data_IF_698030180082
#
_entry.id   IF_698030180082
#
_cell.length_a   1.000
_cell.length_b   1.000
_cell.length_c   1.000
_cell.angle_alpha   90.00
_cell.angle_beta   90.00
_cell.angle_gamma   90.00
#
_symmetry.space_group_name_H-M   'P 1'
#
loop_
_entity.id
_entity.type
_entity.pdbx_description
1 polymer ?
#
# COMPACT_ATOMS: atom_id res chain seq x y z
N UNK A 1 3.80 -46.36 -16.27
CA UNK A 1 3.92 -44.97 -17.22
C UNK A 1 4.50 -43.80 -15.77
N UNK A 2 5.57 -43.73 -16.38
CA UNK A 2 6.56 -42.65 -15.12
C UNK A 2 5.84 -40.90 -15.29
N UNK A 3 5.60 -40.60 -14.36
CA UNK A 3 5.48 -39.60 -14.08
C UNK A 3 6.96 -38.30 -14.30
N UNK A 4 6.44 -37.90 -15.43
CA UNK A 4 7.47 -37.22 -15.82
C UNK A 4 7.68 -36.10 -15.10
N UNK A 5 8.53 -35.63 -14.29
CA UNK A 5 8.57 -34.31 -13.79
C UNK A 5 8.99 -33.25 -14.80
N UNK A 6 7.72 -32.17 -14.72
CA UNK A 6 8.04 -30.91 -15.35
C UNK A 6 9.64 -30.02 -14.70
N UNK A 7 10.48 -30.13 -14.94
CA UNK A 7 11.47 -29.11 -14.64
C UNK A 7 10.65 -27.74 -15.12
N UNK A 8 10.52 -27.22 -13.97
CA UNK A 8 10.37 -25.51 -14.20
C UNK A 8 11.65 -25.17 -14.51
N UNK A 9 11.78 -24.60 -15.98
CA UNK A 9 12.56 -23.55 -16.39
C UNK A 9 12.30 -22.22 -15.93
N UNK A 10 13.54 -22.13 -14.81
CA UNK A 10 13.50 -20.86 -13.91
C UNK A 10 14.39 -20.02 -14.96
N UNK A 11 13.55 -19.10 -15.82
CA UNK A 11 13.87 -18.27 -16.62
C UNK A 11 14.74 -16.96 -15.62
N UNK A 12 15.95 -16.80 -15.68
CA UNK A 12 17.54 -15.72 -14.69
C UNK A 12 17.02 -14.24 -14.93
N UNK A 13 15.55 -13.53 -15.42
CA UNK A 13 15.28 -12.36 -15.81
C UNK A 13 15.24 -11.66 -14.40
N UNK A 14 15.81 -11.09 -14.01
CA UNK A 14 14.84 -9.66 -12.75
C UNK A 14 13.95 -9.49 -12.97
N UNK A 15 13.15 -9.33 -11.78
CA UNK A 15 11.75 -9.21 -11.97
C UNK A 15 11.84 -7.56 -12.31
N UNK A 16 10.91 -7.55 -13.21
CA UNK A 16 10.12 -6.01 -13.27
C UNK A 16 10.06 -5.25 -12.16
N UNK A 17 10.00 -3.78 -12.30
CA UNK A 17 9.20 -2.84 -10.93
C UNK A 17 8.08 -3.12 -10.44
N UNK A 18 7.06 -3.65 -11.36
CA UNK A 18 5.71 -3.72 -11.39
C UNK A 18 5.62 -5.51 -11.26
N UNK A 19 6.56 -6.76 -11.51
CA UNK A 19 6.59 -7.98 -10.35
C UNK A 19 6.76 -7.65 -9.16
N UNK A 20 7.78 -6.30 -8.53
CA UNK A 20 8.22 -6.45 -7.35
C UNK A 20 7.09 -5.72 -6.87
N UNK A 21 6.70 -4.63 -7.47
CA UNK A 21 4.93 -4.41 -6.45
C UNK A 21 4.39 -5.19 -6.30
N UNK A 22 4.03 -5.98 -7.06
CA UNK A 22 2.36 -7.46 -6.95
C UNK A 22 3.36 -8.06 -5.67
N UNK A 23 4.52 -8.76 -5.63
CA UNK A 23 5.08 -8.84 -4.39
C UNK A 23 4.67 -8.26 -3.22
N UNK A 24 5.43 -6.88 -2.96
CA UNK A 24 5.20 -6.15 -2.10
C UNK A 24 3.76 -5.60 -1.33
N UNK A 25 2.53 -5.67 -2.33
CA UNK A 25 1.06 -5.71 -2.10
C UNK A 25 0.93 -7.09 -1.30
N UNK A 26 0.81 -8.45 -2.13
CA UNK A 26 0.86 -9.69 -1.31
C UNK A 26 1.30 -9.47 0.24
N UNK A 27 2.27 -9.06 0.46
CA UNK A 27 2.42 -9.11 2.00
C UNK A 27 1.72 -8.41 2.81
N UNK A 28 1.02 -7.28 2.21
CA UNK A 28 0.27 -6.36 3.51
C UNK A 28 -1.40 -7.16 3.50
N UNK A 29 -1.93 -8.16 2.91
CA UNK A 29 -2.64 -8.74 2.88
C UNK A 29 -2.93 -9.93 3.85
N UNK A 30 -3.19 -9.89 4.42
CA UNK A 30 -3.55 -11.94 5.69
C UNK A 30 -5.03 -11.29 6.82
N UNK A 31 -5.87 -12.37 6.30
CA UNK A 31 -5.72 -13.63 6.11
C UNK A 31 -6.52 -12.87 4.48
N UNK A 32 -6.76 -13.13 3.14
CA UNK A 32 -7.65 -13.42 2.08
C UNK A 32 -6.46 -12.86 0.80
N UNK A 33 -7.32 -12.41 0.01
CA UNK A 33 -6.81 -11.93 -1.75
C UNK A 33 -7.02 -10.79 -1.63
N UNK A 34 -5.34 -9.71 -2.78
CA UNK A 34 -5.37 -8.66 -2.90
C UNK A 34 -6.38 -7.90 -3.36
N UNK A 35 -7.07 -8.71 -4.31
CA UNK A 35 -8.14 -7.46 -5.02
C UNK A 35 -9.55 -7.45 -3.99
N UNK A 36 -10.02 -8.27 -2.91
CA UNK A 36 -10.76 -8.19 -1.95
C UNK A 36 -10.44 -6.65 -0.81
N UNK A 37 -9.67 -6.65 -1.31
CA UNK A 37 -8.45 -5.19 -0.04
C UNK A 37 -8.42 -3.73 -0.58
N UNK A 38 -7.63 -4.09 -1.98
CA UNK A 38 -6.76 -3.04 -2.84
C UNK A 38 -7.65 -3.08 -3.86
N UNK A 39 -7.90 -1.68 -4.10
CA UNK A 39 -8.26 -1.59 -5.67
C UNK A 39 -7.39 -0.76 -6.36
N UNK A 40 -7.51 -1.43 -7.70
CA UNK A 40 -6.52 -0.89 -8.96
C UNK A 40 -7.72 0.19 -9.89
N UNK A 41 -7.04 1.45 -9.72
CA UNK A 41 -7.90 2.49 -10.26
C UNK A 41 -7.60 2.50 -11.83
N UNK A 42 -6.09 2.77 -12.23
CA UNK A 42 -5.80 3.11 -13.64
C UNK A 42 -4.80 1.95 -13.66
N UNK A 43 -4.91 1.30 -14.66
CA UNK A 43 -3.01 0.65 -15.08
C UNK A 43 -3.50 1.15 -16.76
N UNK A 44 -2.08 1.96 -16.69
CA UNK A 44 -2.28 2.17 -18.19
C UNK A 44 -0.15 1.85 -18.76
N UNK A 45 -0.60 1.40 -19.96
CA UNK A 45 1.41 1.36 -19.99
C UNK A 45 1.46 1.38 -21.45
N UNK A 46 2.71 1.88 -22.00
CA UNK A 46 2.78 1.96 -23.07
C UNK A 46 4.35 1.33 -23.36
N UNK A 47 5.06 1.75 -24.53
CA UNK A 47 6.91 1.07 -24.74
C UNK A 47 7.48 2.02 -24.01
N UNK A 48 7.00 3.04 -23.04
CA UNK A 48 8.19 4.13 -22.90
C UNK A 48 7.93 4.04 -21.07
N UNK A 49 6.91 3.72 -20.41
CA UNK A 49 6.51 3.44 -19.17
C UNK A 49 4.93 2.53 -19.15
N UNK A 50 4.98 1.67 -17.66
CA UNK A 50 3.48 1.43 -17.31
C UNK A 50 3.35 2.45 -16.09
N UNK A 51 2.42 3.12 -15.43
CA UNK A 51 1.73 3.32 -14.46
C UNK A 51 0.27 2.47 -14.09
N UNK A 52 0.79 2.24 -12.40
CA UNK A 52 -0.76 1.91 -11.59
C UNK A 52 -0.63 2.55 -10.61
N UNK A 53 -2.05 3.09 -10.16
CA UNK A 53 -2.83 3.61 -9.26
C UNK A 53 -3.27 2.74 -8.30
N UNK A 54 -3.78 2.44 -6.96
CA UNK A 54 -3.51 1.63 -6.15
C UNK A 54 -4.46 2.18 -4.94
N UNK A 55 -5.48 1.71 -4.78
CA UNK A 55 -6.17 2.68 -3.69
C UNK A 55 -6.47 1.05 -2.25
N UNK A 56 -6.66 1.92 -1.11
CA UNK A 56 -6.04 1.41 -0.12
C UNK A 56 -7.22 2.06 0.69
N UNK A 57 -8.22 1.24 1.18
CA UNK A 57 -9.84 2.35 2.22
C UNK A 57 -9.40 1.89 3.72
N UNK A 58 -9.32 2.83 4.91
CA UNK A 58 -9.64 2.27 6.25
C UNK A 58 -10.85 3.43 6.69
N UNK A 59 -11.42 2.99 7.49
CA UNK A 59 -12.51 4.09 8.13
C UNK A 59 -12.74 4.97 7.74
N UNK A 60 -11.42 6.00 7.97
CA UNK A 60 -11.70 7.53 7.84
C UNK A 60 -10.72 7.78 6.50
N UNK A 61 -10.04 7.31 5.93
CA UNK A 61 -8.93 7.42 4.64
C UNK A 61 -8.83 6.94 3.49
N UNK A 62 -8.85 7.35 2.44
CA UNK A 62 -8.38 6.45 1.28
C UNK A 62 -6.75 6.71 0.97
N UNK A 63 -6.30 6.20 0.44
CA UNK A 63 -4.58 6.35 0.33
C UNK A 63 -4.49 5.99 -1.31
N UNK A 64 -4.05 7.18 -2.09
CA UNK A 64 -3.57 6.50 -3.51
C UNK A 64 -2.09 6.50 -3.77
N UNK A 65 -1.69 5.10 -3.83
CA UNK A 65 -0.16 4.60 -4.52
C UNK A 65 0.14 4.60 -5.89
N UNK A 66 0.18 5.89 -6.18
CA UNK A 66 0.82 5.95 -8.30
C UNK A 66 2.41 5.49 -8.05
N UNK A 67 2.52 4.35 -8.87
CA UNK A 67 3.59 3.61 -9.26
C UNK A 67 3.78 3.60 -10.68
N UNK A 68 4.97 4.37 -11.29
CA UNK A 68 5.39 4.92 -12.79
C UNK A 68 7.06 4.05 -12.65
N UNK A 69 6.71 2.97 -13.54
CA UNK A 69 7.80 2.32 -13.85
C UNK A 69 8.21 3.09 -15.46
N UNK A 70 9.33 3.22 -15.49
CA UNK A 70 9.60 4.27 -16.72
C UNK A 70 11.24 3.73 -17.03
N UNK A 71 10.72 3.01 -18.59
CA UNK A 71 11.86 2.11 -18.95
C UNK A 71 13.39 2.51 -20.20
N UNK A 72 12.98 3.56 -20.42
CA UNK A 72 14.10 4.73 -21.71
C UNK A 72 13.66 6.20 -21.07
N UNK A 73 13.29 6.62 -20.08
CA UNK A 73 12.91 8.10 -19.22
C UNK A 73 14.53 8.67 -18.64
N UNK A 74 14.57 10.02 -19.15
CA UNK A 74 15.83 10.51 -17.83
C UNK A 74 15.62 10.30 -16.94
N UNK A 75 14.22 10.63 -16.47
CA UNK A 75 13.49 10.27 -15.05
C UNK A 75 13.50 9.16 -13.82
N UNK A 76 14.26 8.98 -13.69
CA UNK A 76 13.87 7.36 -12.87
C UNK A 76 12.66 6.95 -12.51
N UNK A 77 11.66 5.72 -12.71
CA UNK A 77 10.62 5.67 -11.87
C UNK A 77 10.56 6.21 -10.86
N UNK A 78 9.21 6.55 -10.54
CA UNK A 78 8.71 7.41 -9.16
C UNK A 78 7.87 6.39 -8.42
N UNK A 79 7.49 6.11 -7.14
CA UNK A 79 6.39 5.74 -6.13
C UNK A 79 6.01 6.81 -5.32
N UNK A 80 4.76 7.18 -5.35
CA UNK A 80 4.55 8.16 -4.10
C UNK A 80 2.95 8.16 -3.88
N UNK A 81 2.76 8.79 -2.49
CA UNK A 81 1.35 8.23 -2.09
C UNK A 81 0.59 9.87 -2.10
N UNK A 82 -0.78 9.58 -1.83
CA UNK A 82 -1.68 10.26 -1.47
C UNK A 82 -2.73 10.51 -0.69
N UNK A 83 -3.01 10.68 0.68
CA UNK A 83 -4.36 10.59 1.83
C UNK A 83 -5.63 11.71 1.27
N UNK A 84 -6.80 11.06 1.27
CA UNK A 84 -7.81 11.72 1.06
C UNK A 84 -8.81 11.63 2.68
N UNK A 85 -9.13 12.20 3.47
CA UNK A 85 -10.48 12.11 3.97
C UNK A 85 -11.76 11.23 3.67
N UNK A 86 -12.35 10.46 4.00
CA UNK A 86 -13.43 9.55 3.48
C UNK A 86 -14.92 10.27 3.44
N UNK A 87 -14.77 10.50 5.18
CA UNK A 87 -15.99 11.74 5.65
C UNK A 87 -15.53 13.54 5.67
N UNK A 88 -16.68 13.77 4.86
CA UNK A 88 -16.46 15.34 4.69
C UNK A 88 -17.22 16.03 6.86
N UNK A 89 -16.68 16.66 7.01
CA UNK A 89 -16.96 17.49 8.16
C UNK A 89 -18.17 18.72 7.75
N UNK A 90 -19.28 19.06 8.87
CA UNK A 90 -20.24 19.63 8.39
C UNK A 90 -19.73 21.18 7.57
N UNK A 91 -20.03 21.51 6.93
CA UNK A 91 -19.55 23.09 5.86
C UNK A 91 -18.25 22.41 5.12
N UNK A 92 -17.97 21.64 5.08
CA UNK A 92 -16.12 20.98 3.51
C UNK A 92 -16.99 20.99 2.59
N UNK A 93 -16.93 21.78 1.53
CA UNK A 93 -17.44 21.64 0.37
C UNK A 93 -16.00 20.87 -0.31
N UNK A 94 -14.44 21.05 -0.15
CA UNK A 94 -13.27 20.71 -0.48
C UNK A 94 -12.83 18.90 0.30
N UNK A 95 -12.31 18.36 -0.53
CA UNK A 95 -11.53 17.14 0.32
C UNK A 95 -10.23 17.50 0.79
N UNK A 96 -10.02 17.29 2.40
CA UNK A 96 -9.64 17.06 3.06
C UNK A 96 -8.43 16.25 2.54
N UNK A 97 -6.99 16.19 2.00
CA UNK A 97 -5.84 15.64 1.93
C UNK A 97 -4.83 15.87 2.43
N UNK A 98 -3.71 15.00 2.11
CA UNK A 98 -2.06 15.14 2.33
C UNK A 98 -1.49 14.52 1.13
N UNK A 99 0.07 14.60 0.92
CA UNK A 99 0.56 14.02 0.77
C UNK A 99 1.66 13.41 1.63
N UNK A 100 1.85 12.12 1.17
CA UNK A 100 2.51 10.67 2.04
C UNK A 100 3.90 10.69 1.29
N UNK A 101 4.90 10.21 1.89
CA UNK A 101 6.64 9.85 1.54
C UNK A 101 6.42 9.53 -0.14
N UNK A 102 7.23 9.71 -0.81
CA UNK A 102 7.34 9.48 -2.06
C UNK A 102 8.78 9.44 -2.34
N UNK A 103 9.22 9.18 -4.07
CA UNK A 103 10.61 9.00 -4.20
C UNK A 103 10.54 8.52 -5.31
N UNK A 104 11.97 7.60 -5.55
CA UNK A 104 12.48 6.55 -6.34
C UNK A 104 11.24 4.98 -6.11
N UNK A 105 11.42 4.83 -7.30
CA UNK A 105 10.30 3.36 -7.36
C UNK A 105 11.31 2.08 -6.54
N UNK A 106 11.36 1.44 -5.36
CA UNK A 106 12.14 0.69 -4.85
C UNK A 106 11.54 0.41 -3.34
N UNK A 107 12.03 -0.76 -2.99
CA UNK A 107 11.27 -1.28 -1.38
C UNK A 107 11.84 0.38 -0.67
N UNK A 108 12.36 0.67 -0.47
CA UNK A 108 12.91 1.77 0.99
C UNK A 108 12.30 2.49 0.53
N UNK A 109 11.44 2.90 -0.39
CA UNK A 109 10.33 4.02 -0.69
C UNK A 109 9.03 3.79 -0.19
N UNK A 110 8.40 2.30 -1.18
CA UNK A 110 7.37 1.60 -0.57
C UNK A 110 7.20 1.25 1.06
N UNK A 111 8.47 0.81 2.21
CA UNK A 111 8.57 1.28 3.35
C UNK A 111 8.06 2.12 4.02
N UNK A 112 9.09 3.49 3.60
CA UNK A 112 8.21 4.71 3.91
C UNK A 112 7.39 5.12 3.77
N UNK A 113 6.44 4.57 2.74
CA UNK A 113 5.34 4.84 2.60
C UNK A 113 3.91 4.02 3.45
N UNK A 114 4.02 2.48 3.73
CA UNK A 114 3.17 1.97 4.66
C UNK A 114 3.94 2.51 5.81
N UNK A 115 4.63 2.33 6.67
CA UNK A 115 4.88 3.26 7.80
C UNK A 115 4.19 4.61 7.77
N UNK A 116 4.18 5.58 6.78
CA UNK A 116 3.37 6.28 6.79
C UNK A 116 1.96 6.51 7.06
N UNK A 117 1.30 5.77 6.06
CA UNK A 117 -0.03 5.00 6.11
C UNK A 117 -0.52 4.47 7.56
N UNK A 118 0.92 3.30 8.19
CA UNK A 118 0.10 2.86 9.73
C UNK A 118 0.12 4.14 10.38
N UNK A 119 1.04 5.52 10.54
CA UNK A 119 1.40 6.46 11.81
C UNK A 119 0.09 7.27 11.59
N UNK A 120 -0.47 7.55 10.32
CA UNK A 120 -1.21 7.95 9.69
C UNK A 120 -2.73 7.74 10.69
N UNK A 121 -2.88 6.47 10.42
CA UNK A 121 -3.87 5.26 11.29
C UNK A 121 -3.76 5.67 12.68
N UNK A 122 -2.86 5.78 12.87
CA UNK A 122 -2.56 5.62 14.44
C UNK A 122 -3.29 6.30 15.07
N UNK A 123 -3.73 5.88 16.54
CA UNK A 123 -4.78 6.78 16.88
C UNK A 123 -4.19 6.95 18.54
N UNK A 124 -3.86 8.24 18.91
CA UNK A 124 -2.86 8.54 20.43
C UNK A 124 -4.26 7.84 21.86
N UNK A 125 -3.28 6.93 22.18
CA UNK A 125 -3.93 6.39 23.87
C UNK A 125 -4.52 7.36 24.71
N UNK A 126 -5.50 7.19 24.99
CA UNK A 126 -6.31 8.02 26.81
C UNK A 126 -5.31 7.98 27.54
N UNK A 127 -4.69 8.90 28.17
CA UNK A 127 -3.82 8.90 29.45
C UNK A 127 -4.78 8.10 30.36
N UNK A 128 -5.93 7.32 30.56
CA UNK A 128 -6.23 6.43 31.43
C UNK A 128 -5.43 5.41 31.15
N UNK A 129 -4.88 4.36 32.31
CA UNK A 129 -4.24 3.53 32.21
C UNK A 129 -5.40 2.28 32.79
N UNK A 130 -5.74 1.30 32.45
CA UNK A 130 -6.59 0.25 33.07
C UNK A 130 -6.05 0.24 34.27
N UNK A 131 -7.01 -0.08 35.41
CA UNK A 131 -6.53 -0.11 36.41
C UNK A 131 -6.12 -1.75 36.48
N UNK A 132 -4.88 -2.19 37.05
CA UNK A 132 -3.67 -3.50 36.89
C UNK A 132 -5.21 -4.27 38.12
N UNK A 133 -5.40 -3.82 38.61
CA UNK A 133 -6.21 -4.99 39.80
C UNK A 133 -8.08 -4.48 40.14
N UNK A 134 -8.42 -5.83 39.49
CA UNK A 134 -9.60 -6.42 39.62
C UNK A 134 -10.04 -6.26 40.93
N UNK A 135 -10.83 -5.06 41.89
CA UNK A 135 -11.35 -5.32 43.16
C UNK A 135 -11.72 -6.90 43.21
N UNK A 136 -11.11 -6.77 44.90
CA UNK A 136 -10.89 -8.34 45.19
C UNK A 136 -11.78 -8.23 45.80
N UNK A 137 -13.25 -7.66 46.03
CA UNK A 137 -14.28 -7.25 47.27
C UNK A 137 -15.59 -7.64 46.18
N UNK A 138 -15.60 -8.48 45.04
CA UNK A 138 -17.00 -9.65 45.05
C UNK A 138 -16.32 -10.83 44.80
N UNK A 139 -16.91 -11.51 46.18
CA UNK A 139 -16.75 -12.66 45.93
C UNK A 139 -17.80 -12.49 47.35
#
# INVERSE_FOLDING_TARGET
MSDEEKVIKITDKEPTKMQMLDQWIKELVYPGKVNDFIQEITGAGNNEETQRTLCFYTEEHIYYINAIDRFHATKGSYLGCQVNARKARPGEDWVRGNDLPDGEFNKKTWDRIIYAIVSYELVKLSPFQKPDKVPKDIA
#
